data_IF_117698966963
#
_entry.id   IF_117698966963
#
_cell.length_a   1.000
_cell.length_b   1.000
_cell.length_c   1.000
_cell.angle_alpha   90.00
_cell.angle_beta   90.00
_cell.angle_gamma   90.00
#
_symmetry.space_group_name_H-M   'P 1'
#
loop_
_entity.id
_entity.type
_entity.pdbx_description
1 polymer ?
#
# COMPACT_ATOMS: atom_id res chain seq x y z
N UNK A 1 4.48 7.86 -3.41
CA UNK A 1 4.03 7.48 -4.33
C UNK A 1 3.38 6.00 -4.31
N UNK A 2 4.34 5.07 -4.01
CA UNK A 2 3.66 3.68 -3.29
C UNK A 2 2.30 3.94 -2.22
N UNK A 3 2.70 4.42 -0.82
CA UNK A 3 1.64 4.88 0.18
C UNK A 3 0.74 5.89 -0.24
N UNK A 4 0.78 6.85 -1.35
CA UNK A 4 -0.55 7.78 -1.74
C UNK A 4 -1.64 7.01 -2.35
N UNK A 5 -0.94 6.10 -3.78
CA UNK A 5 -2.01 5.34 -4.25
C UNK A 5 -2.80 4.21 -3.25
N UNK A 6 -2.56 3.73 -1.91
CA UNK A 6 -2.94 2.67 -1.17
C UNK A 6 -3.85 3.61 -0.39
N UNK A 7 -3.26 4.66 0.40
CA UNK A 7 -4.22 5.24 1.34
C UNK A 7 -4.76 6.58 0.57
N UNK A 8 -5.07 6.78 -0.54
CA UNK A 8 -5.84 7.91 -1.55
C UNK A 8 -5.28 9.00 -0.23
N UNK A 9 -4.31 9.26 -0.12
CA UNK A 9 -4.45 10.63 1.03
C UNK A 9 -3.01 11.63 0.22
N UNK A 10 -2.77 12.48 0.23
CA UNK A 10 -1.74 13.42 -0.24
C UNK A 10 -0.83 13.15 0.88
N UNK A 11 0.69 13.22 0.30
CA UNK A 11 2.31 13.20 1.33
C UNK A 11 2.15 14.72 2.13
N UNK A 12 1.79 15.31 1.80
CA UNK A 12 2.00 16.76 2.56
C UNK A 12 1.13 17.21 2.71
N UNK A 13 -0.67 17.07 2.56
CA UNK A 13 -1.48 17.75 3.14
C UNK A 13 -2.53 17.10 3.40
N UNK A 14 -2.57 16.17 4.36
CA UNK A 14 -4.12 15.54 4.80
C UNK A 14 -4.36 16.13 6.16
N UNK A 15 -5.32 16.88 6.65
CA UNK A 15 -5.70 17.49 8.22
C UNK A 15 -5.60 16.13 8.59
N UNK A 16 -5.91 14.65 8.51
CA UNK A 16 -5.86 13.82 9.57
C UNK A 16 -4.47 13.37 9.75
N UNK A 17 -3.38 13.84 9.59
CA UNK A 17 -2.21 13.78 10.38
C UNK A 17 -2.04 14.77 11.39
N UNK A 18 -2.30 14.11 12.59
CA UNK A 18 -1.87 14.54 13.89
C UNK A 18 -0.73 15.19 14.34
N UNK A 19 -0.61 16.72 14.14
CA UNK A 19 0.94 17.03 14.65
C UNK A 19 1.78 17.51 13.79
N UNK A 20 0.93 18.23 12.77
CA UNK A 20 2.23 17.69 11.47
C UNK A 20 3.44 16.64 10.75
N UNK A 21 2.82 15.55 11.12
CA UNK A 21 3.24 14.15 10.43
C UNK A 21 3.33 14.66 9.10
N UNK A 22 3.79 13.65 8.19
CA UNK A 22 3.43 13.63 6.74
C UNK A 22 3.10 12.24 6.55
N UNK A 23 2.05 11.69 5.45
CA UNK A 23 2.09 10.36 5.39
C UNK A 23 2.79 9.25 5.51
N UNK A 24 3.68 9.49 5.67
CA UNK A 24 5.08 8.26 6.15
C UNK A 24 5.06 8.10 7.31
N UNK A 25 5.07 9.19 8.12
CA UNK A 25 4.75 9.30 9.86
C UNK A 25 3.70 8.61 10.20
N UNK A 26 2.27 8.96 9.32
CA UNK A 26 1.19 8.27 9.73
C UNK A 26 1.08 7.13 9.48
N UNK A 27 1.65 6.43 8.33
CA UNK A 27 1.97 4.79 8.02
C UNK A 27 2.65 4.32 9.07
N UNK A 28 3.96 4.67 9.21
CA UNK A 28 4.81 4.07 10.36
C UNK A 28 4.38 4.06 11.65
N UNK A 29 3.06 4.86 12.20
CA UNK A 29 2.37 4.74 13.34
C UNK A 29 1.06 3.47 13.38
N UNK A 30 1.03 3.43 12.18
CA UNK A 30 0.06 2.68 12.16
C UNK A 30 0.03 1.26 12.36
N UNK A 31 1.35 0.99 11.12
CA UNK A 31 2.08 -0.13 11.58
C UNK A 31 2.84 -1.03 12.58
N UNK A 32 3.34 0.49 13.42
CA UNK A 32 3.90 0.15 14.80
C UNK A 32 3.25 0.07 15.81
N UNK A 33 1.73 0.44 15.56
CA UNK A 33 0.18 0.05 16.61
C UNK A 33 -0.13 -1.47 16.05
N UNK A 34 0.00 -1.92 15.31
CA UNK A 34 -0.53 -2.60 14.55
C UNK A 34 -1.74 -3.00 14.04
N UNK A 35 -2.09 -1.42 13.84
CA UNK A 35 -3.56 -1.03 12.93
C UNK A 35 -3.10 -0.90 11.29
N UNK A 36 -1.64 -1.81 10.76
CA UNK A 36 -1.67 -1.73 9.43
C UNK A 36 -2.98 -1.94 8.46
N UNK A 37 -3.93 -2.80 8.62
CA UNK A 37 -5.26 -2.69 7.77
C UNK A 37 -5.97 -1.23 7.79
N UNK A 38 -5.78 -0.05 8.72
CA UNK A 38 -6.50 1.14 8.35
C UNK A 38 -5.33 1.96 7.74
N UNK A 39 -4.37 1.35 6.87
CA UNK A 39 -3.64 1.96 6.27
C UNK A 39 -4.64 2.52 4.65
N UNK A 40 -5.02 1.07 4.27
CA UNK A 40 -5.30 1.01 2.88
C UNK A 40 -6.58 1.95 3.16
N UNK A 41 -7.36 2.98 1.85
CA UNK A 41 -8.18 3.16 1.94
C UNK A 41 -9.53 2.18 1.58
N UNK A 42 -10.52 2.59 2.33
CA UNK A 42 -11.86 1.61 2.40
C UNK A 42 -12.21 1.04 1.43
N UNK A 43 -11.94 1.55 0.17
CA UNK A 43 -12.37 1.15 -1.58
C UNK A 43 -11.10 0.34 -1.57
N UNK A 44 -10.02 0.12 -0.98
CA UNK A 44 -9.03 -0.59 -1.09
C UNK A 44 -9.30 -1.80 -0.28
N UNK A 45 -8.87 -1.31 1.03
CA UNK A 45 -8.93 -2.42 2.15
C UNK A 45 -10.13 -3.57 1.85
N UNK A 46 -11.12 -3.24 1.69
CA UNK A 46 -11.71 -4.67 1.52
C UNK A 46 -11.71 -4.98 0.12
N UNK A 47 -11.07 -4.92 -0.61
CA UNK A 47 -10.77 -6.21 -2.08
C UNK A 47 -9.43 -6.84 -1.73
N UNK A 48 -8.08 -6.27 -1.15
CA UNK A 48 -7.31 -6.87 -0.73
C UNK A 48 -7.37 -7.62 0.11
N UNK A 49 -6.63 -9.44 0.02
CA UNK A 49 -6.70 -10.07 1.20
C UNK A 49 -5.66 -9.80 2.52
N UNK A 50 -5.62 -9.54 3.60
CA UNK A 50 -5.02 -9.67 4.74
C UNK A 50 -3.64 -10.05 4.66
N UNK A 51 -3.25 -10.89 3.60
CA UNK A 51 -2.13 -11.25 3.75
C UNK A 51 -1.13 -10.33 2.29
N UNK A 52 -2.01 -10.41 1.48
CA UNK A 52 -0.99 -9.08 0.25
C UNK A 52 -1.28 -7.95 0.90
N UNK A 53 -1.82 -7.38 1.80
CA UNK A 53 -1.91 -6.03 2.36
C UNK A 53 -0.62 -6.43 3.40
N UNK A 54 -0.29 -7.20 4.33
CA UNK A 54 0.92 -7.39 4.82
C UNK A 54 2.01 -7.37 4.28
N UNK A 55 2.08 -8.01 2.82
CA UNK A 55 3.30 -7.83 1.98
C UNK A 55 3.27 -6.73 1.70
N UNK A 56 1.97 -6.26 1.05
CA UNK A 56 2.16 -4.62 0.32
C UNK A 56 3.30 -3.41 1.78
N UNK A 57 2.28 -3.41 2.65
CA UNK A 57 2.60 -2.46 3.57
C UNK A 57 4.58 -3.02 4.25
N UNK A 58 4.70 -4.06 3.86
CA UNK A 58 6.34 -4.45 4.19
C UNK A 58 7.06 -4.05 2.71
N UNK A 59 6.56 -4.34 1.90
CA UNK A 59 7.22 -3.39 0.78
C UNK A 59 7.50 -1.94 1.01
N UNK A 60 6.29 -1.28 1.08
CA UNK A 60 6.31 0.34 1.54
C UNK A 60 7.62 0.78 2.42
N UNK A 61 7.36 -0.45 3.32
CA UNK A 61 8.59 0.11 4.80
C UNK A 61 9.85 -0.14 4.03
N UNK A 62 9.95 -1.09 3.41
CA UNK A 62 11.80 -1.01 2.99
C UNK A 62 11.75 0.00 1.79
N UNK A 63 10.45 0.36 1.43
CA UNK A 63 10.78 1.62 0.19
C UNK A 63 11.10 3.09 0.77
N UNK A 64 10.08 3.45 2.26
CA UNK A 64 10.37 4.63 2.85
C UNK A 64 11.33 4.79 4.09
N UNK A 65 12.30 3.57 3.97
CA UNK A 65 13.53 3.39 5.49
C UNK A 65 14.36 4.44 4.39
N UNK A 66 14.74 4.96 5.68
CA UNK A 66 15.85 6.46 5.84
C UNK A 66 17.23 6.17 5.18
N UNK A 67 17.56 5.17 6.15
CA UNK A 67 18.81 4.25 5.28
C UNK A 67 18.13 3.64 3.51
N UNK A 68 19.35 3.77 3.07
CA UNK A 68 19.55 3.41 1.39
C UNK A 68 19.43 2.01 1.29
N UNK A 69 20.20 1.07 2.23
CA UNK A 69 20.15 -0.29 2.15
C UNK A 69 19.28 -0.42 3.81
N UNK A 70 18.28 -1.65 3.44
CA UNK A 70 18.01 -2.37 2.16
C UNK A 70 16.76 -1.90 1.36
N UNK A 71 17.00 -0.59 0.84
CA UNK A 71 15.63 -0.47 0.04
C UNK A 71 15.67 -0.86 -1.45
N UNK A 72 14.91 -1.66 -1.34
CA UNK A 72 14.74 -2.53 -2.78
C UNK A 72 14.43 -1.73 -4.33
N UNK A 73 15.69 -2.03 -4.76
CA UNK A 73 15.74 -1.56 -6.38
C UNK A 73 14.66 -1.91 -6.79
N UNK A 74 14.23 -0.96 -7.91
CA UNK A 74 12.80 -1.23 -8.26
C UNK A 74 12.58 -2.54 -9.24
N UNK A 75 13.29 -3.09 -9.51
CA UNK A 75 13.15 -4.42 -10.16
C UNK A 75 12.63 -5.62 -9.09
N UNK A 76 13.27 -5.20 -8.09
CA UNK A 76 13.02 -6.16 -6.33
C UNK A 76 11.63 -5.43 -6.52
N UNK A 77 11.26 -4.09 -6.20
CA UNK A 77 10.09 -3.81 -5.57
C UNK A 77 8.81 -4.40 -7.49
N UNK A 78 8.98 -4.28 -8.08
CA UNK A 78 8.39 -4.57 -9.13
C UNK A 78 8.15 -6.41 -8.70
N UNK A 79 9.05 -7.27 -8.47
CA UNK A 79 9.19 -8.35 -8.00
C UNK A 79 8.61 -8.86 -6.93
N UNK A 80 8.08 -7.82 -5.92
CA UNK A 80 7.35 -8.16 -4.91
C UNK A 80 5.87 -7.38 -5.19
N UNK A 81 5.32 -6.70 -5.75
CA UNK A 81 4.49 -6.15 -6.36
C UNK A 81 3.73 -7.65 -7.31
N UNK A 82 3.99 -8.02 -8.25
CA UNK A 82 3.98 -9.23 -8.84
C UNK A 82 3.31 -10.55 -8.01
N UNK A 83 4.31 -10.45 -7.11
CA UNK A 83 4.18 -11.90 -5.96
C UNK A 83 2.56 -11.37 -5.33
N UNK A 84 2.57 -10.41 -5.09
CA UNK A 84 1.16 -9.58 -4.32
C UNK A 84 0.29 -10.21 -5.19
N UNK A 85 0.03 -9.49 -6.24
CA UNK A 85 -0.68 -10.00 -7.77
C UNK A 85 -1.07 -11.27 -8.17
N UNK A 86 0.06 -11.69 -7.71
CA UNK A 86 -0.47 -13.74 -7.73
C UNK A 86 -1.03 -14.06 -6.87
N UNK A 87 -0.78 -13.69 -5.14
CA UNK A 87 -1.77 -14.09 -4.40
C UNK A 87 -2.98 -13.63 -4.25
N UNK A 88 -3.24 -12.55 -5.21
CA UNK A 88 -4.63 -12.39 -5.25
C UNK A 88 -5.54 -12.79 -6.31
N UNK A 89 -4.91 -13.31 -7.52
CA UNK A 89 -5.20 -13.85 -8.58
C UNK A 89 -5.73 -15.56 -8.54
N UNK A 90 -5.25 -16.39 -7.07
CA UNK A 90 -5.22 -17.23 -6.46
C UNK A 90 -6.71 -17.56 -6.31
N UNK A 91 -7.97 -15.78 -6.00
CA UNK A 91 -9.15 -15.77 -5.60
C UNK A 91 -9.36 -15.45 -7.17
N UNK A 92 -10.37 -15.96 -7.67
CA UNK A 92 -11.08 -16.06 -8.92
C UNK A 92 -11.92 -14.61 -8.65
N UNK A 93 -12.68 -14.11 -7.89
CA UNK A 93 -12.62 -13.13 -7.67
C UNK A 93 -12.24 -11.69 -8.04
N UNK A 94 -10.98 -11.81 -7.99
CA UNK A 94 -9.50 -10.50 -7.84
C UNK A 94 -9.72 -10.33 -9.54
N UNK A 95 -9.33 -10.90 -10.66
CA UNK A 95 -9.14 -10.50 -12.05
C UNK A 95 -9.99 -9.54 -12.39
N UNK A 96 -11.44 -9.65 -12.04
CA UNK A 96 -12.43 -9.13 -12.58
C UNK A 96 -12.69 -7.38 -11.51
N UNK A 97 -11.84 -7.63 -10.39
CA UNK A 97 -12.15 -6.58 -9.70
C UNK A 97 -11.27 -5.67 -9.93
N UNK A 98 -10.05 -5.92 -10.31
CA UNK A 98 -8.81 -5.33 -10.48
C UNK A 98 -8.86 -4.65 -12.23
N UNK A 99 -9.87 -5.22 -13.06
CA UNK A 99 -9.79 -4.58 -14.16
C UNK A 99 -10.63 -3.29 -13.50
N UNK A 100 -11.81 -3.75 -13.37
CA UNK A 100 -12.97 -2.35 -12.97
C UNK A 100 -12.32 -1.57 -11.73
N UNK A 101 -11.35 -1.87 -11.24
CA UNK A 101 -10.53 -0.54 -10.38
C UNK A 101 -9.49 0.26 -10.96
N UNK A 102 -8.89 -0.76 -12.17
CA UNK A 102 -7.88 0.19 -13.35
C UNK A 102 -8.57 0.64 -14.38
N UNK A 103 -9.56 0.33 -14.93
CA UNK A 103 -10.55 0.86 -15.58
C UNK A 103 -11.02 2.28 -15.16
N UNK A 104 -11.00 2.31 -13.76
CA UNK A 104 -11.96 3.53 -13.12
C UNK A 104 -10.63 4.75 -12.44
N UNK A 105 -9.30 3.86 -12.70
CA UNK A 105 -8.25 4.70 -12.08
C UNK A 105 -7.62 5.70 -13.13
N UNK A 106 -7.72 5.15 -14.31
CA UNK A 106 -7.17 5.62 -15.51
C UNK A 106 -8.20 6.40 -17.04
N UNK A 107 -9.69 6.19 -16.07
CA UNK A 107 -10.28 7.27 -17.34
C UNK A 107 -10.94 8.39 -17.23
#
# INVERSE_FOLDING_TARGET
MLLEIIARKPVLHDPAFRGGENLVGWAKRHVAGGNQEMIPDSAIGGQISSKALKKLVKLVEHCVKIVPEPRPVMTAALAMLEEIRALESSGSSWRKKTRAFLDNVFS
#
